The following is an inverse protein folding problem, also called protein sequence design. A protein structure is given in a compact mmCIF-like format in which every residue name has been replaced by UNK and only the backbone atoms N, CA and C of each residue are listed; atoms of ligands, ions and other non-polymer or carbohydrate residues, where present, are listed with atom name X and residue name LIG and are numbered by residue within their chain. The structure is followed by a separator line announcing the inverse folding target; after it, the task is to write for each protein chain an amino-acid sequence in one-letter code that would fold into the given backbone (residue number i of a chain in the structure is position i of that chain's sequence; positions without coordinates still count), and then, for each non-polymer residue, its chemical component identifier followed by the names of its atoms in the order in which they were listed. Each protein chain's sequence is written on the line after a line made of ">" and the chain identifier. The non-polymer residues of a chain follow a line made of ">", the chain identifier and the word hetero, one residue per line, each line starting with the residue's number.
data_IF_126117982407
#
_entry.id   IF_126117982407
#
_cell.length_a   1.000
_cell.length_b   1.000
_cell.length_c   1.000
_cell.angle_alpha   90.00
_cell.angle_beta   90.00
_cell.angle_gamma   90.00
#
_symmetry.space_group_name_H-M   'P 1'
#
loop_
_entity.id
_entity.type
_entity.pdbx_description
1 polymer ?
#
# COMPACT_ATOMS: atom_id res chain seq x y z
N UNK A 1 40.60 -28.47 61.67
CA UNK A 1 40.39 -29.60 60.77
C UNK A 1 39.33 -29.80 59.96
N UNK A 2 39.17 -28.89 58.52
CA UNK A 2 38.65 -29.91 57.43
C UNK A 2 37.23 -30.12 57.64
N UNK A 3 36.14 -29.53 56.52
CA UNK A 3 36.74 -29.54 55.10
C UNK A 3 35.63 -28.60 54.35
N UNK A 4 35.77 -28.30 53.20
CA UNK A 4 34.54 -27.29 52.39
C UNK A 4 33.96 -27.90 51.84
N UNK A 5 32.27 -27.54 51.43
CA UNK A 5 31.66 -28.30 50.76
C UNK A 5 30.88 -26.62 50.14
N UNK A 6 31.20 -26.45 48.60
CA UNK A 6 30.87 -25.75 47.68
C UNK A 6 29.48 -25.92 47.20
N UNK A 7 28.66 -25.99 46.94
CA UNK A 7 27.28 -24.97 46.04
C UNK A 7 27.28 -24.23 45.21
N UNK A 8 27.51 -24.23 43.81
CA UNK A 8 28.10 -23.21 42.75
C UNK A 8 26.44 -23.36 42.18
N UNK A 9 25.90 -22.45 41.70
CA UNK A 9 25.33 -21.78 40.48
C UNK A 9 23.86 -21.81 40.26
N UNK A 10 23.01 -21.10 39.08
CA UNK A 10 22.30 -21.43 38.25
C UNK A 10 20.32 -21.11 38.54
N UNK A 11 20.28 -19.91 38.17
CA UNK A 11 20.22 -19.22 36.83
C UNK A 11 18.71 -18.33 36.91
N UNK A 12 19.34 -16.97 36.49
CA UNK A 12 17.90 -16.02 36.65
C UNK A 12 17.58 -16.51 35.07
N UNK A 13 15.99 -16.74 34.50
CA UNK A 13 15.54 -16.73 33.54
C UNK A 13 14.10 -15.98 34.05
N UNK A 14 14.11 -14.61 34.04
CA UNK A 14 13.21 -13.88 33.63
C UNK A 14 12.64 -13.96 32.57
N UNK A 15 11.71 -14.79 31.97
CA UNK A 15 11.53 -15.14 30.65
C UNK A 15 10.43 -13.78 30.30
N UNK A 16 11.00 -12.62 29.88
CA UNK A 16 9.90 -11.78 29.43
C UNK A 16 9.65 -12.27 27.99
N UNK A 17 8.41 -12.44 28.19
CA UNK A 17 7.55 -13.04 26.98
C UNK A 17 7.39 -11.20 26.37
N UNK A 18 8.00 -11.31 25.28
CA UNK A 18 7.92 -10.14 24.71
C UNK A 18 6.94 -10.90 23.55
N UNK A 19 5.89 -10.46 24.06
CA UNK A 19 4.65 -10.20 23.17
C UNK A 19 4.63 -8.87 22.16
N UNK A 20 5.19 -9.15 20.81
CA UNK A 20 5.11 -8.12 19.49
C UNK A 20 3.51 -7.93 20.07
N UNK A 21 3.82 -6.82 20.55
CA UNK A 21 2.29 -6.36 20.21
C UNK A 21 2.34 -5.86 18.82
N UNK A 22 1.27 -6.34 17.50
CA UNK A 22 1.44 -5.68 16.75
C UNK A 22 0.72 -4.30 16.76
N UNK A 23 1.74 -3.74 16.65
CA UNK A 23 0.63 -2.19 16.49
C UNK A 23 0.02 -1.76 15.45
N UNK A 24 -1.12 -1.92 16.22
CA UNK A 24 -2.11 -1.59 14.99
C UNK A 24 -2.23 0.11 14.54
N UNK A 25 -1.02 0.01 13.27
CA UNK A 25 -0.98 1.35 12.82
C UNK A 25 -2.21 2.41 12.93
N UNK A 26 -1.75 3.48 13.73
CA UNK A 26 -2.58 4.46 13.48
C UNK A 26 -3.07 4.90 11.99
N UNK A 27 -4.59 4.44 12.21
CA UNK A 27 -4.99 4.54 10.13
C UNK A 27 -4.88 6.20 9.91
N UNK A 28 -4.35 6.41 9.01
CA UNK A 28 -4.02 7.98 8.85
C UNK A 28 -5.62 8.59 8.20
N UNK A 29 -6.25 7.48 7.10
CA UNK A 29 -7.34 7.71 6.75
C UNK A 29 -8.44 6.58 6.33
N UNK A 30 -9.51 6.61 6.18
CA UNK A 30 -10.25 5.63 6.37
C UNK A 30 -11.94 6.53 5.62
N UNK A 31 -12.52 5.13 4.99
CA UNK A 31 -13.89 5.69 4.46
C UNK A 31 -14.58 4.58 3.75
N UNK A 32 -15.34 4.62 2.82
CA UNK A 32 -15.81 3.69 2.54
C UNK A 32 -15.38 4.04 0.86
N UNK A 33 -15.46 2.74 0.44
CA UNK A 33 -15.37 2.62 -0.99
C UNK A 33 -16.12 2.59 -2.09
N UNK A 34 -17.47 2.25 -1.74
CA UNK A 34 -18.12 2.22 -2.61
C UNK A 34 -18.61 0.93 -3.22
N UNK A 35 -17.86 0.28 -3.08
CA UNK A 35 -17.86 -1.07 -3.66
C UNK A 35 -17.89 -2.52 -3.01
N UNK A 36 -18.05 -3.43 -3.60
CA UNK A 36 -18.48 -4.66 -2.58
C UNK A 36 -16.87 -4.87 -1.56
N UNK A 37 -15.91 -4.45 -1.73
CA UNK A 37 -14.78 -4.51 -1.13
C UNK A 37 -14.99 -4.13 0.21
N UNK A 38 -15.80 -2.98 0.38
CA UNK A 38 -16.63 -2.10 1.67
C UNK A 38 -15.67 -1.16 1.90
N UNK A 39 -15.43 -0.81 3.43
CA UNK A 39 -14.51 0.12 4.18
C UNK A 39 -13.01 0.20 3.77
N UNK A 40 -12.61 1.44 3.75
CA UNK A 40 -10.97 1.08 3.52
C UNK A 40 -10.36 1.88 4.76
N UNK A 41 -9.01 1.18 4.96
CA UNK A 41 -8.11 1.88 5.82
C UNK A 41 -7.13 2.32 5.18
N UNK A 42 -5.99 3.34 5.52
CA UNK A 42 -4.86 3.52 5.00
C UNK A 42 -3.83 4.06 6.26
N UNK A 43 -2.40 3.38 6.17
CA UNK A 43 -1.37 3.50 7.03
C UNK A 43 -0.34 3.42 6.25
N UNK A 44 0.25 4.44 6.72
CA UNK A 44 1.83 4.08 6.64
C UNK A 44 1.87 2.81 6.69
N UNK A 45 3.09 2.05 5.39
CA UNK A 45 3.87 0.97 5.19
C UNK A 45 5.13 0.89 5.27
N UNK A 46 5.21 -0.01 6.55
CA UNK A 46 6.56 -0.91 6.86
C UNK A 46 7.42 -1.16 5.72
N UNK A 47 6.76 -1.82 4.58
CA UNK A 47 7.19 -2.30 3.76
C UNK A 47 7.39 -1.42 2.14
N UNK A 48 8.65 -0.74 2.01
CA UNK A 48 8.94 0.62 1.35
C UNK A 48 8.76 0.12 -0.18
N UNK A 49 7.85 0.38 -1.23
CA UNK A 49 7.87 0.29 -2.52
C UNK A 49 9.52 0.92 -3.01
N UNK A 50 10.09 0.42 -3.64
CA UNK A 50 11.13 0.97 -4.80
C UNK A 50 11.05 1.25 -5.92
N UNK A 51 11.57 2.94 -6.51
CA UNK A 51 11.11 3.30 -7.52
C UNK A 51 12.96 3.62 -7.93
N UNK A 52 13.37 2.98 -9.29
CA UNK A 52 14.68 3.87 -9.63
C UNK A 52 15.65 3.25 -8.98
N UNK A 53 15.60 2.61 -7.89
CA UNK A 53 16.53 2.24 -6.85
C UNK A 53 16.57 2.61 -5.33
N UNK A 54 15.24 3.79 -5.52
CA UNK A 54 14.94 4.59 -4.15
C UNK A 54 14.21 4.34 -3.48
N UNK A 55 13.71 3.39 -1.60
CA UNK A 55 12.83 3.26 -1.40
C UNK A 55 11.84 4.60 -1.46
N UNK A 56 10.13 4.21 -1.74
CA UNK A 56 9.81 5.76 -1.40
C UNK A 56 9.04 5.82 -0.10
N UNK A 57 8.10 6.53 0.43
CA UNK A 57 6.96 6.51 1.01
C UNK A 57 5.89 6.05 0.59
N UNK A 58 5.85 4.87 1.44
CA UNK A 58 4.59 3.91 1.21
C UNK A 58 3.65 3.82 1.87
N UNK A 59 2.52 3.35 1.47
CA UNK A 59 0.96 3.54 2.53
C UNK A 59 0.51 2.35 2.31
N UNK A 60 0.14 1.10 2.71
CA UNK A 60 -0.93 0.01 2.99
C UNK A 60 -2.23 0.75 3.25
N UNK A 61 -3.41 0.22 1.86
CA UNK A 61 -4.66 0.54 1.91
C UNK A 61 -4.86 -1.04 1.98
N UNK A 62 -6.10 -0.99 3.03
CA UNK A 62 -6.52 -2.17 3.64
C UNK A 62 -8.20 -2.07 3.41
N UNK A 63 -9.16 -3.33 2.87
CA UNK A 63 -9.99 -3.44 2.86
C UNK A 63 -11.03 -4.28 3.32
N UNK A 64 -12.33 -3.92 4.26
CA UNK A 64 -12.41 -5.05 5.12
C UNK A 64 -13.19 -6.11 4.19
N UNK A 65 -13.60 -6.10 3.30
CA UNK A 65 -13.58 -7.29 2.56
C UNK A 65 -13.25 -8.45 1.32
N UNK A 66 -11.58 -7.82 2.01
CA UNK A 66 -10.50 -8.21 1.37
C UNK A 66 -9.35 -8.21 1.99
N UNK A 67 -8.46 -9.54 1.99
CA UNK A 67 -7.51 -10.17 2.82
C UNK A 67 -6.17 -9.88 2.43
N UNK A 68 -5.94 -9.46 1.33
CA UNK A 68 -5.16 -8.64 0.63
C UNK A 68 -4.32 -7.22 0.47
N UNK A 69 -3.59 -7.00 1.01
CA UNK A 69 -3.51 -5.34 0.91
C UNK A 69 -2.77 -4.84 -0.43
N UNK A 70 -3.10 -3.63 -0.20
CA UNK A 70 -2.67 -3.17 -2.07
C UNK A 70 -1.89 -1.84 -1.40
N UNK A 71 -0.71 -2.26 -1.45
CA UNK A 71 0.42 -0.89 -1.82
C UNK A 71 0.46 0.14 -2.64
N UNK A 72 0.59 1.39 -1.81
CA UNK A 72 0.85 2.79 -2.76
C UNK A 72 2.21 3.47 -2.20
N UNK A 73 2.64 3.77 -3.44
CA UNK A 73 4.18 3.86 -3.40
C UNK A 73 3.99 5.66 -3.84
N UNK A 74 4.70 6.42 -3.35
CA UNK A 74 4.06 7.96 -3.73
C UNK A 74 5.93 8.94 -4.26
N UNK A 75 5.07 8.66 -5.48
CA UNK A 75 6.51 9.72 -6.00
C UNK A 75 6.06 11.23 -6.57
N UNK A 76 6.93 11.57 -5.54
CA UNK A 76 6.42 13.72 -5.76
C UNK A 76 7.44 13.64 -7.15
N UNK A 77 6.68 14.82 -7.63
CA UNK A 77 6.90 16.05 -8.92
C UNK A 77 6.97 17.18 -8.53
N UNK A 78 7.24 17.97 -8.99
CA UNK A 78 7.35 19.59 -8.84
C UNK A 78 6.27 20.47 -8.74
N UNK A 79 5.34 19.30 -9.49
CA UNK A 79 3.91 20.27 -9.21
C UNK A 79 2.68 19.92 -8.98
N UNK A 80 3.02 18.12 -8.33
CA UNK A 80 1.89 17.68 -8.07
C UNK A 80 2.44 15.94 -7.34
N UNK A 81 2.10 15.05 -7.22
CA UNK A 81 2.20 13.78 -6.89
C UNK A 81 1.52 12.74 -7.79
N UNK A 82 2.60 11.74 -7.89
CA UNK A 82 1.67 10.45 -8.39
C UNK A 82 2.24 9.42 -8.02
N UNK A 83 1.31 8.14 -8.07
CA UNK A 83 1.24 7.19 -7.32
C UNK A 83 1.40 5.72 -7.91
N UNK A 84 2.58 4.52 -7.43
CA UNK A 84 2.38 3.71 -7.99
C UNK A 84 1.60 2.47 -6.92
N UNK A 85 0.50 1.86 -7.86
CA UNK A 85 -0.16 1.06 -6.86
C UNK A 85 -0.15 -0.50 -7.50
N UNK A 86 0.14 -1.22 -6.26
CA UNK A 86 0.64 -2.48 -6.38
C UNK A 86 0.01 -3.33 -5.40
N UNK A 87 -0.31 -4.69 -6.52
CA UNK A 87 -0.70 -6.53 -5.49
C UNK A 87 0.19 -7.04 -6.12
N UNK A 88 -0.05 -8.05 -5.54
CA UNK A 88 0.51 -9.00 -6.09
C UNK A 88 0.62 -9.32 -7.69
N UNK A 89 0.03 -9.51 -8.31
CA UNK A 89 -0.26 -9.24 -9.70
C UNK A 89 -0.57 -8.38 -10.38
N UNK A 90 -1.09 -7.66 -9.87
CA UNK A 90 -1.32 -5.59 -10.82
C UNK A 90 -0.94 -4.84 -10.05
N UNK A 91 -0.77 -4.28 -11.30
CA UNK A 91 0.42 -2.62 -11.15
C UNK A 91 0.08 -1.61 -11.82
N UNK A 92 -0.62 -0.50 -11.48
CA UNK A 92 -0.91 0.86 -11.72
C UNK A 92 -0.53 1.99 -11.79
N UNK A 93 -0.44 3.51 -12.01
CA UNK A 93 -0.14 4.62 -12.13
C UNK A 93 -1.34 5.44 -11.92
N UNK A 94 -1.45 5.95 -11.01
CA UNK A 94 -2.11 7.44 -10.62
C UNK A 94 -1.39 8.37 -10.99
N UNK A 95 -1.25 9.16 -12.63
CA UNK A 95 -0.65 10.41 -12.41
C UNK A 95 -1.21 11.83 -12.65
N UNK A 96 -0.70 13.28 -12.01
CA UNK A 96 -0.99 13.71 -11.71
C UNK A 96 -0.66 14.94 -13.40
N UNK A 97 -1.09 15.17 -14.43
CA UNK A 97 -0.60 16.25 -15.62
C UNK A 97 -1.72 17.22 -15.51
N UNK A 98 -0.99 18.51 -15.66
CA UNK A 98 -1.70 19.52 -15.92
C UNK A 98 -3.24 19.84 -15.22
N UNK A 99 -3.19 20.01 -13.83
CA UNK A 99 -3.94 19.34 -12.70
C UNK A 99 -4.90 18.47 -12.81
N UNK A 100 -4.98 17.56 -13.97
CA UNK A 100 -5.68 16.28 -14.05
C UNK A 100 -5.00 15.06 -13.40
N UNK A 101 -5.68 15.05 -12.46
CA UNK A 101 -5.64 13.38 -11.76
C UNK A 101 -6.49 12.13 -12.24
N UNK A 102 -5.22 10.88 -12.83
CA UNK A 102 -6.35 9.58 -12.80
C UNK A 102 -4.90 8.10 -13.21
N UNK A 103 -5.92 7.32 -13.62
CA UNK A 103 -5.26 6.36 -14.06
C UNK A 103 -3.92 6.40 -15.53
N UNK A 104 -3.17 5.63 -15.51
CA UNK A 104 -2.53 4.95 -16.28
C UNK A 104 -2.29 3.70 -16.41
N UNK A 105 -1.42 3.06 -17.36
CA UNK A 105 -0.90 1.78 -17.58
C UNK A 105 0.37 2.24 -16.51
N UNK A 106 1.02 1.39 -15.68
CA UNK A 106 2.47 1.52 -15.00
C UNK A 106 3.25 1.40 -15.90
N UNK A 107 4.63 2.88 -15.54
CA UNK A 107 6.07 2.50 -16.62
C UNK A 107 6.48 1.72 -16.31
N UNK A 108 7.12 0.95 -17.86
CA UNK A 108 8.18 -0.48 -17.94
C UNK A 108 9.01 -0.10 -16.51
N UNK A 109 9.42 0.74 -16.42
CA UNK A 109 11.09 1.34 -15.26
C UNK A 109 10.58 0.86 -14.12
N UNK A 110 8.96 0.84 -13.58
CA UNK A 110 8.50 0.52 -12.05
C UNK A 110 7.57 -1.06 -12.26
N UNK A 111 7.57 -1.10 -13.33
CA UNK A 111 7.27 -2.24 -13.48
C UNK A 111 7.37 -3.72 -13.11
N UNK A 112 7.06 -4.47 -12.19
CA UNK A 112 7.53 -5.66 -11.78
C UNK A 112 6.61 -6.94 -12.04
N UNK A 113 5.50 -6.97 -12.34
CA UNK A 113 4.57 -7.80 -12.84
C UNK A 113 4.14 -8.11 -14.18
N UNK A 114 4.68 -9.06 -15.04
CA UNK A 114 4.48 -9.10 -16.64
C UNK A 114 3.18 -8.17 -17.14
N UNK A 115 3.32 -7.68 -18.20
CA UNK A 115 2.10 -6.67 -18.88
C UNK A 115 0.84 -7.90 -19.28
N UNK A 116 1.31 -9.19 -19.70
CA UNK A 116 0.23 -10.03 -20.06
C UNK A 116 -0.53 -10.16 -18.92
N UNK A 117 0.00 -10.12 -17.54
CA UNK A 117 -0.67 -10.90 -16.06
C UNK A 117 -1.72 -9.10 -15.94
N UNK A 118 -1.20 -8.14 -16.04
CA UNK A 118 -1.46 -7.00 -15.38
C UNK A 118 -2.99 -6.93 -16.61
N UNK A 119 -2.72 -7.52 -17.94
CA UNK A 119 -3.68 -6.63 -18.95
C UNK A 119 -4.90 -7.48 -18.89
N UNK A 120 -4.75 -9.05 -18.86
CA UNK A 120 -5.55 -10.18 -18.47
C UNK A 120 -6.52 -9.29 -17.04
N UNK A 121 -6.09 -8.59 -16.14
CA UNK A 121 -6.79 -8.71 -15.04
C UNK A 121 -7.21 -7.57 -14.84
N UNK A 122 -6.58 -6.58 -15.74
CA UNK A 122 -7.50 -5.08 -15.88
C UNK A 122 -9.18 -4.90 -16.73
N UNK A 123 -9.75 -4.19 -16.31
CA UNK A 123 -10.82 -4.23 -16.41
C UNK A 123 -10.68 -2.71 -17.47
N UNK A 124 -10.63 -3.08 -19.04
CA UNK A 124 -10.04 -1.90 -19.61
C UNK A 124 -11.18 -0.66 -19.76
N UNK A 125 -12.94 -1.19 -19.56
CA UNK A 125 -13.60 -0.39 -19.59
C UNK A 125 -13.55 1.02 -18.25
N UNK A 126 -13.35 0.29 -17.28
CA UNK A 126 -13.22 0.90 -16.16
C UNK A 126 -12.02 1.50 -16.16
N UNK A 127 -10.62 1.34 -16.82
CA UNK A 127 -9.14 1.98 -16.87
C UNK A 127 -9.72 3.53 -17.67
N UNK A 128 -10.51 3.28 -18.76
CA UNK A 128 -10.53 4.25 -20.19
C UNK A 128 -11.90 5.36 -18.99
N UNK A 129 -12.44 5.19 -18.55
CA UNK A 129 -13.19 6.21 -17.82
C UNK A 129 -12.69 6.78 -16.64
N UNK A 130 -11.50 6.44 -15.99
CA UNK A 130 -10.51 6.57 -14.57
C UNK A 130 -9.33 7.52 -15.40
N UNK A 131 -9.35 7.29 -16.42
CA UNK A 131 -8.01 8.39 -17.01
C UNK A 131 -8.11 9.79 -16.63
N UNK A 132 -9.59 10.41 -16.27
CA UNK A 132 -10.02 11.61 -15.37
C UNK A 132 -10.67 11.93 -14.60
N UNK A 133 -10.05 11.21 -13.18
CA UNK A 133 -10.44 11.32 -11.90
C UNK A 133 -10.74 12.57 -11.70
N UNK A 134 -10.31 13.97 -11.60
CA UNK A 134 -10.46 14.95 -10.80
C UNK A 134 -9.66 15.89 -11.67
N UNK A 135 -10.02 17.00 -11.95
CA UNK A 135 -9.16 18.40 -12.39
C UNK A 135 -8.94 19.25 -11.73
N UNK A 136 -9.51 19.44 -10.22
CA UNK A 136 -9.13 19.62 -9.12
C UNK A 136 -8.18 19.80 -8.14
N UNK A 137 -6.82 21.09 -7.92
CA UNK A 137 -5.97 20.55 -7.40
C UNK A 137 -6.06 19.77 -5.95
N UNK A 138 -5.43 18.73 -5.40
CA UNK A 138 -6.22 17.83 -4.23
C UNK A 138 -4.97 17.62 -3.13
N UNK A 139 -4.98 17.36 -1.52
CA UNK A 139 -3.99 17.15 -1.18
C UNK A 139 -3.92 15.43 -1.16
N UNK A 140 -2.23 15.04 -0.56
CA UNK A 140 -2.49 13.93 -0.47
C UNK A 140 -3.36 12.55 -0.26
N UNK A 141 -3.53 13.14 1.01
CA UNK A 141 -5.09 12.56 1.69
C UNK A 141 -6.00 11.95 0.86
N UNK A 142 -6.44 13.32 0.11
CA UNK A 142 -7.61 13.50 -0.71
C UNK A 142 -7.23 12.71 -1.86
N UNK A 143 -5.93 12.37 -2.18
CA UNK A 143 -5.38 11.54 -3.51
C UNK A 143 -5.58 9.84 -3.02
N UNK A 144 -5.18 9.95 -1.93
CA UNK A 144 -5.39 8.31 -1.44
C UNK A 144 -6.40 8.32 -1.22
N UNK A 145 -7.46 8.74 -1.13
CA UNK A 145 -9.22 8.35 -0.64
C UNK A 145 -9.40 8.25 -1.84
N UNK A 146 -9.50 9.06 -2.83
CA UNK A 146 -9.79 8.81 -4.56
C UNK A 146 -9.11 7.76 -4.73
N UNK A 147 -7.37 7.02 -4.78
CA UNK A 147 -7.47 5.52 -4.90
C UNK A 147 -8.13 4.73 -4.57
N UNK A 148 -8.35 4.37 -2.96
CA UNK A 148 -8.96 4.30 -2.59
C UNK A 148 -10.98 3.63 -2.92
N UNK A 149 -11.17 4.43 -3.53
CA UNK A 149 -12.46 4.43 -4.10
C UNK A 149 -12.43 3.65 -5.59
N UNK A 150 -11.37 4.38 -6.14
CA UNK A 150 -11.50 4.22 -7.82
C UNK A 150 -11.01 2.68 -8.19
N UNK A 151 -9.38 2.41 -7.11
CA UNK A 151 -8.83 1.07 -7.78
C UNK A 151 -9.55 -0.41 -7.69
N UNK A 152 -10.87 -0.49 -7.19
CA UNK A 152 -11.14 -1.89 -6.92
C UNK A 152 -11.92 -2.20 -8.19
N UNK A 153 -12.37 -1.08 -9.10
CA UNK A 153 -13.04 -1.72 -10.03
C UNK A 153 -12.08 -1.53 -10.72
N UNK A 154 -10.63 -1.14 -11.36
CA UNK A 154 -9.96 -1.33 -12.18
C UNK A 154 -9.29 -2.89 -12.42
N UNK A 155 -10.08 -3.64 -11.59
CA UNK A 155 -9.78 -5.25 -11.64
C UNK A 155 -10.66 -5.84 -12.01
N UNK A 156 -10.68 -6.62 -13.18
CA UNK A 156 -11.92 -7.26 -13.56
C UNK A 156 -12.63 -8.66 -12.11
N UNK A 157 -13.37 -8.38 -11.48
CA UNK A 157 -14.42 -9.52 -11.15
C UNK A 157 -13.75 -11.28 -11.65
N UNK A 158 -13.20 -11.81 -10.77
CA UNK A 158 -12.93 -13.02 -11.08
C UNK A 158 -14.19 -14.84 -11.21
#
# INVERSE_FOLDING_TARGET
>A
MKTKLVTLSLGLLLVCLVTAAKEKGTSLLSGNSLTELGQYTIATSPDAITLGGEAVKTYELNYTNSDSPVLIGVKKTKKCMNFIVRTDNFEVEYVCKKHVFGVKRISKEYQTVSSDVINNMMDNSQFYTQRVITQNPKTEEELLGLIACYFPSLIKES
#
